data_IF_530190421249
#
_entry.id   IF_530190421249
#
_cell.length_a   1.000
_cell.length_b   1.000
_cell.length_c   1.000
_cell.angle_alpha   90.00
_cell.angle_beta   90.00
_cell.angle_gamma   90.00
#
_symmetry.space_group_name_H-M   'P 1'
#
loop_
_entity.id
_entity.type
_entity.pdbx_description
1 polymer ?
#
# COMPACT_ATOMS: atom_id res chain seq x y z
N UNK A 1 5.99 8.58 12.08
CA UNK A 1 7.31 7.64 11.72
C UNK A 1 6.74 6.65 12.46
N UNK A 2 7.09 5.20 12.08
CA UNK A 2 6.97 4.04 13.14
C UNK A 2 8.40 4.12 14.01
N UNK A 3 8.45 3.86 15.43
CA UNK A 3 9.26 4.57 15.78
C UNK A 3 10.51 3.25 15.74
N UNK A 4 10.40 2.68 14.98
CA UNK A 4 11.36 1.46 14.38
C UNK A 4 11.79 1.57 13.00
N UNK A 5 11.40 2.70 12.20
CA UNK A 5 12.12 3.48 11.09
C UNK A 5 12.92 4.47 11.80
N UNK A 6 12.79 5.75 12.49
CA UNK A 6 13.53 6.44 13.05
C UNK A 6 15.03 5.52 13.63
N UNK A 7 14.20 4.87 14.91
CA UNK A 7 15.59 3.99 15.12
C UNK A 7 16.39 3.21 14.27
N UNK A 8 15.93 2.84 13.42
CA UNK A 8 17.05 2.26 12.06
C UNK A 8 18.07 3.50 11.30
N UNK A 9 17.49 4.25 11.33
CA UNK A 9 18.02 5.21 10.47
C UNK A 9 19.46 5.96 11.50
N UNK A 10 18.91 6.24 12.54
CA UNK A 10 19.39 6.66 13.90
C UNK A 10 20.79 5.89 13.79
N UNK A 11 20.80 4.58 14.09
CA UNK A 11 21.57 3.66 14.40
C UNK A 11 22.66 3.60 12.93
N UNK A 12 21.80 3.74 11.94
CA UNK A 12 22.85 3.87 10.74
C UNK A 12 23.66 5.41 10.26
N UNK A 13 23.35 6.26 10.93
CA UNK A 13 24.25 7.51 11.33
C UNK A 13 25.30 6.89 12.38
N UNK A 14 25.01 6.77 13.68
CA UNK A 14 25.46 5.95 14.53
C UNK A 14 26.75 5.21 14.21
N UNK A 15 26.64 4.49 13.16
CA UNK A 15 27.68 3.54 12.72
C UNK A 15 28.58 4.34 11.52
N UNK A 16 27.71 4.87 11.08
CA UNK A 16 28.71 6.07 10.06
C UNK A 16 29.78 6.79 10.50
N UNK A 17 29.63 7.17 11.54
CA UNK A 17 30.36 7.70 12.57
C UNK A 17 31.66 6.98 12.74
N UNK A 18 31.34 5.87 13.29
CA UNK A 18 32.29 4.72 14.36
C UNK A 18 32.84 3.82 13.41
N UNK A 19 32.85 3.74 12.17
CA UNK A 19 33.33 2.87 11.48
C UNK A 19 33.95 1.21 11.80
N UNK A 20 32.59 0.49 11.94
CA UNK A 20 33.06 -0.89 11.53
C UNK A 20 32.73 -1.58 10.83
N UNK A 21 33.22 -2.32 9.54
CA UNK A 21 33.03 -2.22 8.15
C UNK A 21 31.82 -3.69 8.21
N UNK A 22 32.35 -4.77 9.22
CA UNK A 22 30.72 -5.69 9.11
C UNK A 22 29.64 -5.74 9.65
N UNK A 23 29.51 -4.52 10.09
CA UNK A 23 28.15 -4.23 11.03
C UNK A 23 27.01 -3.42 9.95
N UNK A 24 28.03 -2.63 8.76
CA UNK A 24 27.44 -1.89 8.00
C UNK A 24 26.06 -2.54 7.01
N UNK A 25 26.46 -3.63 6.52
CA UNK A 25 25.42 -4.53 5.91
C UNK A 25 24.49 -4.92 6.57
N UNK A 26 24.65 -5.20 7.67
CA UNK A 26 23.06 -5.74 8.57
C UNK A 26 22.72 -4.79 8.98
N UNK A 27 22.83 -3.44 8.70
CA UNK A 27 22.26 -2.24 8.88
C UNK A 27 21.66 -1.86 8.08
N UNK A 28 21.62 -2.09 7.00
CA UNK A 28 21.39 -1.42 5.51
C UNK A 28 19.94 -1.91 5.32
N UNK A 29 20.63 -4.12 5.26
CA UNK A 29 19.38 -4.72 5.57
C UNK A 29 18.88 -4.17 6.46
N UNK A 30 18.52 -4.14 7.89
CA UNK A 30 18.17 -3.93 8.88
C UNK A 30 16.70 -2.50 8.65
N UNK A 31 17.45 -1.41 8.09
CA UNK A 31 16.34 -0.61 7.40
C UNK A 31 16.03 -0.17 6.47
N UNK A 32 16.28 -1.73 5.55
CA UNK A 32 15.70 -2.21 4.04
C UNK A 32 14.31 -2.68 4.96
N UNK A 33 14.43 -3.64 5.86
CA UNK A 33 13.03 -4.65 6.22
C UNK A 33 12.65 -3.85 7.27
N UNK A 34 12.65 -2.78 7.84
CA UNK A 34 12.27 -1.75 8.40
C UNK A 34 11.76 -0.47 7.27
N UNK A 35 11.39 -0.78 5.97
CA UNK A 35 11.09 0.02 5.17
C UNK A 35 11.31 0.98 4.53
N UNK A 36 12.46 1.05 4.46
CA UNK A 36 13.46 2.25 3.86
C UNK A 36 13.98 1.51 2.60
N UNK A 37 13.04 1.35 1.56
CA UNK A 37 13.54 0.65 0.55
C UNK A 37 13.89 1.80 -0.78
N UNK A 38 14.05 3.02 -0.08
CA UNK A 38 14.90 4.09 -1.10
C UNK A 38 16.57 3.62 -1.33
N UNK A 39 17.17 3.23 -1.95
CA UNK A 39 18.57 2.98 -2.07
C UNK A 39 19.40 4.44 -2.19
N UNK A 40 18.84 5.42 -2.77
CA UNK A 40 18.96 7.15 -2.42
C UNK A 40 19.31 7.42 -1.05
N UNK A 41 18.13 7.16 -0.19
CA UNK A 41 18.06 7.33 1.13
C UNK A 41 19.33 6.27 1.49
N UNK A 42 19.25 5.27 1.96
CA UNK A 42 19.71 4.08 2.60
C UNK A 42 21.74 4.70 2.10
N UNK A 43 21.78 5.18 1.23
CA UNK A 43 23.46 5.67 0.25
C UNK A 43 23.56 6.76 1.50
N UNK A 44 22.72 7.82 1.23
CA UNK A 44 22.83 9.21 1.80
C UNK A 44 23.01 9.02 3.68
N UNK A 45 22.07 8.26 4.04
CA UNK A 45 21.89 7.62 5.64
C UNK A 45 23.45 7.13 6.43
N UNK A 46 23.65 6.29 5.09
CA UNK A 46 25.03 5.52 5.28
C UNK A 46 26.61 6.19 5.26
N UNK A 47 26.10 6.95 4.40
CA UNK A 47 27.23 7.83 4.08
C UNK A 47 28.16 7.56 2.75
N UNK A 48 27.58 5.95 2.52
CA UNK A 48 28.23 5.36 1.06
C UNK A 48 27.66 5.25 -0.14
N UNK A 49 28.61 5.16 -1.48
CA UNK A 49 27.79 5.03 -2.55
C UNK A 49 26.79 4.04 -2.95
N UNK A 50 25.65 4.14 -3.51
CA UNK A 50 24.76 3.34 -4.32
C UNK A 50 25.30 1.99 -4.73
N UNK A 51 26.41 1.58 -5.11
CA UNK A 51 26.60 0.44 -5.73
C UNK A 51 27.09 -0.49 -4.35
N UNK A 52 27.15 0.31 -2.93
CA UNK A 52 27.86 -0.19 -2.08
C UNK A 52 27.04 -0.37 -1.59
N UNK A 53 25.94 -0.27 -1.46
CA UNK A 53 24.30 -0.36 -0.76
C UNK A 53 23.58 -1.70 -1.27
N UNK A 54 23.65 -1.38 -2.73
CA UNK A 54 23.12 -2.68 -3.45
C UNK A 54 23.84 -3.86 -3.37
N UNK A 55 25.73 -3.98 -3.10
CA UNK A 55 26.55 -4.97 -2.65
C UNK A 55 25.69 -5.15 -1.64
N UNK A 56 25.57 -4.46 -0.19
CA UNK A 56 25.23 -4.43 0.92
C UNK A 56 24.28 -5.78 1.02
N UNK A 57 22.76 -5.46 0.43
CA UNK A 57 21.27 -5.53 0.25
C UNK A 57 21.40 -7.11 -0.44
N UNK A 58 22.49 -7.33 -1.12
CA UNK A 58 22.60 -8.92 -2.30
C UNK A 58 23.41 -9.40 -0.95
N UNK A 59 24.30 -9.16 -0.14
CA UNK A 59 25.15 -9.68 0.54
C UNK A 59 24.04 -10.39 1.97
N UNK A 60 23.46 -9.93 2.00
CA UNK A 60 22.31 -10.30 3.11
C UNK A 60 20.79 -11.02 2.56
N UNK A 61 20.76 -11.33 0.95
CA UNK A 61 20.24 -12.32 0.15
C UNK A 61 19.07 -11.10 -0.25
N UNK A 62 19.19 -10.03 -0.08
CA UNK A 62 18.19 -9.04 -0.42
C UNK A 62 18.51 -8.40 -1.44
N UNK A 63 17.58 -8.96 -2.94
CA UNK A 63 17.71 -8.14 -4.21
C UNK A 63 16.88 -6.60 -4.11
N UNK A 64 17.69 -5.75 -3.84
CA UNK A 64 16.48 -4.16 -3.80
C UNK A 64 15.72 -4.30 -5.13
N UNK A 65 16.33 -5.00 -6.46
CA UNK A 65 15.39 -4.64 -7.38
C UNK A 65 14.17 -5.78 -7.68
N UNK A 66 14.47 -6.97 -6.91
CA UNK A 66 13.37 -7.75 -6.80
C UNK A 66 12.56 -7.21 -6.00
N UNK A 67 11.25 -6.79 -6.29
CA UNK A 67 10.14 -6.63 -6.01
C UNK A 67 9.98 -7.81 -5.55
N UNK A 68 9.90 -7.85 -3.95
CA UNK A 68 9.32 -8.50 -2.82
C UNK A 68 7.77 -8.69 -3.93
N UNK A 69 7.12 -9.65 -4.16
CA UNK A 69 6.11 -9.80 -4.81
C UNK A 69 5.04 -8.77 -4.02
N UNK A 70 5.15 -7.64 -3.80
CA UNK A 70 3.64 -7.26 -3.13
C UNK A 70 2.58 -7.57 -3.12
N UNK A 71 2.08 -8.23 -2.05
CA UNK A 71 0.69 -9.59 -1.88
C UNK A 71 0.08 -8.47 -2.96
N UNK A 72 -0.33 -9.73 -4.05
CA UNK A 72 -0.89 -9.69 -5.29
C UNK A 72 -1.93 -8.69 -5.30
N UNK A 73 -1.56 -7.50 -5.79
CA UNK A 73 -2.90 -6.47 -6.20
C UNK A 73 -4.14 -7.08 -6.07
N UNK A 74 -4.76 -7.02 -4.99
CA UNK A 74 -6.57 -8.02 -4.71
C UNK A 74 -7.17 -8.09 -5.70
N UNK A 75 -7.16 -9.31 -5.89
CA UNK A 75 -7.75 -9.75 -7.38
C UNK A 75 -8.87 -9.46 -7.13
N UNK A 76 -10.11 -8.43 -7.70
CA UNK A 76 -10.94 -7.82 -7.99
C UNK A 76 -12.37 -8.79 -8.47
N UNK A 77 -11.96 -9.94 -9.10
CA UNK A 77 -12.61 -10.75 -9.49
C UNK A 77 -14.12 -10.78 -8.90
N UNK A 78 -15.61 -10.80 -9.69
CA UNK A 78 -16.85 -10.67 -8.58
C UNK A 78 -16.84 -11.97 -8.03
N UNK A 79 -17.53 -11.58 -7.27
CA UNK A 79 -18.17 -12.28 -5.57
C UNK A 79 -19.45 -13.01 -6.06
N UNK A 80 -19.51 -14.35 -5.59
CA UNK A 80 -20.70 -14.67 -5.68
C UNK A 80 -20.97 -15.76 -5.18
N UNK A 81 -21.66 -15.29 -3.67
CA UNK A 81 -21.68 -16.45 -2.45
C UNK A 81 -23.07 -16.85 -2.26
N UNK A 82 -23.75 -17.77 -2.88
CA UNK A 82 -25.03 -18.37 -3.05
C UNK A 82 -26.14 -16.97 -3.60
N UNK A 83 -25.36 -16.35 -4.30
CA UNK A 83 -25.98 -15.34 -5.41
C UNK A 83 -26.13 -14.09 -4.66
N UNK A 84 -25.31 -13.55 -3.66
CA UNK A 84 -24.88 -12.75 -3.24
C UNK A 84 -23.57 -12.19 -4.01
N UNK A 85 -23.51 -10.86 -4.67
CA UNK A 85 -22.30 -10.72 -5.02
C UNK A 85 -22.13 -9.61 -4.33
N UNK A 86 -22.44 -9.11 -3.36
CA UNK A 86 -22.17 -7.92 -2.51
C UNK A 86 -22.11 -6.56 -3.28
N UNK A 87 -22.86 -6.34 -4.06
CA UNK A 87 -23.33 -4.78 -4.69
C UNK A 87 -24.41 -4.89 -4.05
N UNK A 88 -24.29 -3.60 -3.00
CA UNK A 88 -25.51 -2.73 -2.35
C UNK A 88 -27.17 -2.30 -3.69
N UNK A 89 -26.63 -2.00 -4.35
CA UNK A 89 -27.90 -2.09 -5.37
C UNK A 89 -28.35 -3.46 -5.76
N UNK A 90 -28.11 -4.53 -5.58
CA UNK A 90 -28.60 -5.73 -6.10
C UNK A 90 -29.41 -6.74 -5.03
N UNK A 91 -28.58 -6.03 -3.35
CA UNK A 91 -28.66 -6.98 -2.54
C UNK A 91 -29.96 -7.13 -2.22
N UNK A 92 -31.19 -6.60 -1.55
CA UNK A 92 -32.91 -6.82 -1.83
C UNK A 92 -33.33 -7.69 -2.32
N UNK A 93 -32.65 -7.70 -4.11
CA UNK A 93 -33.44 -8.43 -4.72
C UNK A 93 -32.71 -9.93 -4.91
N UNK A 94 -31.40 -9.99 -4.41
CA UNK A 94 -30.70 -11.19 -3.91
C UNK A 94 -31.07 -11.85 -3.18
N UNK A 95 -31.54 -11.11 -1.86
CA UNK A 95 -32.26 -11.29 -0.58
C UNK A 95 -33.52 -12.09 -1.03
N UNK A 96 -34.70 -11.53 -1.63
CA UNK A 96 -35.83 -11.89 -2.09
C UNK A 96 -35.67 -13.12 -2.58
N UNK A 97 -34.58 -13.33 -3.84
CA UNK A 97 -34.73 -14.35 -4.79
C UNK A 97 -33.99 -15.62 -3.80
N UNK A 98 -33.02 -15.45 -2.44
CA UNK A 98 -32.72 -16.84 -2.33
C UNK A 98 -33.92 -16.89 -0.75
N UNK A 99 -34.33 -15.78 -0.75
CA UNK A 99 -35.48 -16.76 0.44
C UNK A 99 -36.69 -17.02 -0.59
N UNK A 100 -37.09 -16.93 -1.68
CA UNK A 100 -37.95 -17.31 -2.21
C UNK A 100 -37.20 -18.83 -2.85
N UNK A 101 -36.49 -19.51 -3.41
CA UNK A 101 -35.61 -20.32 -3.35
C UNK A 101 -35.93 -21.79 -2.33
N UNK A 102 -35.45 -20.78 -1.54
CA UNK A 102 -35.93 -21.46 0.28
C UNK A 102 -36.85 -22.08 0.99
N UNK A 103 -38.29 -21.02 0.42
CA UNK A 103 -39.54 -21.25 0.61
C UNK A 103 -40.32 -22.26 -0.26
N UNK A 104 -39.51 -22.60 -1.74
CA UNK A 104 -40.47 -23.15 -2.53
C UNK A 104 -39.46 -24.96 -2.25
N UNK A 105 -38.67 -24.89 -1.47
CA UNK A 105 -37.71 -26.09 -1.03
C UNK A 105 -38.65 -26.72 -0.04
N UNK A 106 -39.07 -25.82 0.82
CA UNK A 106 -39.84 -25.84 2.03
C UNK A 106 -41.15 -25.17 2.52
N UNK A 107 -41.64 -25.75 1.74
CA UNK A 107 -43.14 -25.16 1.96
C UNK A 107 -43.93 -25.75 3.55
N UNK A 108 -43.38 -26.38 4.26
CA UNK A 108 -43.83 -26.68 5.54
C UNK A 108 -43.18 -26.12 6.66
N UNK A 109 -42.19 -25.03 6.44
CA UNK A 109 -41.11 -24.54 6.82
C UNK A 109 -42.01 -24.07 8.11
N UNK A 110 -41.49 -24.03 9.80
CA UNK A 110 -42.16 -23.32 10.97
C UNK A 110 -41.64 -21.73 10.54
N UNK A 111 -42.79 -20.65 11.32
CA UNK A 111 -41.97 -19.93 11.81
C UNK A 111 -40.77 -19.60 12.10
N UNK A 112 -40.06 -20.16 13.07
CA UNK A 112 -38.81 -20.16 13.82
C UNK A 112 -37.78 -20.48 12.67
N UNK A 113 -38.22 -21.70 11.84
CA UNK A 113 -36.79 -22.12 10.88
C UNK A 113 -37.40 -20.75 9.57
N UNK A 114 -38.09 -20.62 9.21
CA UNK A 114 -38.26 -19.05 8.72
C UNK A 114 -37.24 -17.65 9.05
N UNK A 115 -37.47 -17.64 10.43
CA UNK A 115 -36.66 -16.42 10.97
C UNK A 115 -35.25 -17.03 10.65
N UNK A 116 -34.75 -17.96 11.15
CA UNK A 116 -32.97 -18.71 11.11
C UNK A 116 -32.63 -18.46 10.04
N UNK A 117 -33.60 -18.93 8.78
CA UNK A 117 -32.81 -18.79 7.40
C UNK A 117 -33.03 -17.14 7.36
N UNK A 118 -33.60 -16.41 7.78
CA UNK A 118 -33.87 -15.11 7.12
C UNK A 118 -32.86 -14.02 7.76
N UNK A 119 -32.63 -14.63 9.25
CA UNK A 119 -30.84 -13.94 9.77
C UNK A 119 -30.03 -14.64 9.47
N UNK A 120 -29.93 -16.41 9.03
CA UNK A 120 -28.40 -16.44 8.06
C UNK A 120 -28.14 -15.70 6.47
N UNK A 121 -29.30 -15.33 6.20
CA UNK A 121 -29.57 -14.52 4.98
C UNK A 121 -29.16 -12.91 5.15
N UNK A 122 -29.68 -12.57 5.94
CA UNK A 122 -29.09 -11.12 6.14
C UNK A 122 -27.66 -10.82 6.63
N UNK A 123 -27.36 -11.85 7.63
CA UNK A 123 -25.52 -12.13 7.55
C UNK A 123 -24.96 -12.18 6.56
N UNK A 124 -25.18 -13.00 5.42
CA UNK A 124 -24.53 -13.16 4.10
C UNK A 124 -24.39 -11.61 3.75
N UNK A 125 -25.95 -11.60 3.25
CA UNK A 125 -25.87 -10.32 2.34
C UNK A 125 -25.07 -9.03 3.24
N UNK A 126 -25.61 -8.41 4.37
CA UNK A 126 -24.56 -7.71 5.13
C UNK A 126 -22.56 -8.36 5.22
N UNK A 127 -22.13 -9.52 5.43
CA UNK A 127 -20.98 -9.98 5.19
C UNK A 127 -20.23 -9.17 3.84
N UNK A 128 -21.37 -10.20 2.80
CA UNK A 128 -20.41 -10.17 1.25
C UNK A 128 -20.18 -8.42 1.17
N UNK A 129 -21.57 -7.53 1.38
CA UNK A 129 -21.02 -6.50 0.62
C UNK A 129 -19.66 -5.97 1.95
N UNK A 130 -19.84 -5.56 2.53
CA UNK A 130 -18.96 -5.28 3.68
C UNK A 130 -17.43 -5.76 3.25
N UNK A 131 -17.38 -7.04 2.62
CA UNK A 131 -16.28 -7.28 2.20
C UNK A 131 -15.94 -7.26 1.04
N UNK A 132 -16.68 -6.86 -0.26
CA UNK A 132 -16.26 -6.26 -1.30
C UNK A 132 -16.05 -4.44 -0.80
N UNK A 133 -17.02 -3.51 -0.45
CA UNK A 133 -16.56 -2.41 -0.12
C UNK A 133 -15.01 -2.15 0.57
N UNK A 134 -14.87 -3.38 1.20
CA UNK A 134 -13.53 -3.57 2.50
C UNK A 134 -12.11 -3.68 0.84
N UNK A 135 -12.87 -4.90 0.41
CA UNK A 135 -11.79 -5.26 -1.00
C UNK A 135 -11.21 -4.13 -1.57
N UNK A 136 -12.34 -3.46 -2.26
CA UNK A 136 -12.18 -2.68 -3.46
C UNK A 136 -11.38 -1.22 -3.26
N UNK A 137 -12.00 -1.10 -1.78
CA UNK A 137 -10.66 0.32 -0.85
C UNK A 137 -9.51 -0.02 -0.59
N UNK A 138 -9.61 -1.45 -0.21
CA UNK A 138 -7.49 -2.24 -0.22
C UNK A 138 -6.75 -1.74 -1.42
N UNK A 139 -7.67 -2.83 -2.15
CA UNK A 139 -7.08 -2.54 -3.82
C UNK A 139 -6.64 -1.20 -4.30
N UNK A 140 -7.30 -0.38 -4.35
CA UNK A 140 -7.27 1.57 -4.90
C UNK A 140 -6.14 1.23 -4.21
N UNK A 141 -5.98 1.48 -2.64
CA UNK A 141 -4.82 1.88 -1.71
C UNK A 141 -3.49 1.52 -2.12
N UNK A 142 -3.86 -0.16 -2.77
CA UNK A 142 -2.31 -0.62 -2.77
C UNK A 142 -1.72 0.07 -4.14
N UNK A 143 -3.00 0.33 -5.38
CA UNK A 143 -2.89 0.97 -6.25
C UNK A 143 -2.25 2.54 -6.05
N UNK A 144 -2.41 3.10 -5.19
CA UNK A 144 -2.43 4.39 -5.15
C UNK A 144 -0.90 4.12 -4.65
N UNK A 145 -0.64 3.49 -3.74
CA UNK A 145 0.91 3.37 -2.81
C UNK A 145 2.27 2.97 -4.25
N UNK A 146 1.51 1.73 -4.67
CA UNK A 146 2.72 1.76 -5.59
C UNK A 146 2.95 2.56 -6.51
N UNK A 147 1.93 3.69 -7.28
CA UNK A 147 1.88 4.80 -7.89
C UNK A 147 2.77 5.66 -7.45
N UNK A 148 2.68 6.55 -6.24
CA UNK A 148 2.76 7.06 -5.54
C UNK A 148 4.87 6.57 -5.28
N UNK A 149 4.92 5.29 -4.88
CA UNK A 149 6.10 4.92 -5.08
C UNK A 149 7.29 5.44 -6.21
N UNK A 150 6.03 4.73 -7.10
CA UNK A 150 6.73 4.72 -8.49
C UNK A 150 7.45 6.69 -8.98
N UNK A 151 6.18 7.42 -8.57
CA UNK A 151 6.28 8.87 -9.16
C UNK A 151 7.36 9.46 -7.95
N UNK A 152 7.91 9.19 -6.99
CA UNK A 152 8.87 9.49 -6.19
C UNK A 152 10.26 9.01 -6.24
N UNK A 153 10.27 7.47 -7.11
CA UNK A 153 11.25 7.60 -7.59
C UNK A 153 11.50 7.95 -8.82
N UNK A 154 10.71 8.23 -9.84
CA UNK A 154 10.82 9.35 -11.04
C UNK A 154 11.31 9.96 -11.14
N UNK A 155 10.78 11.31 -9.98
CA UNK A 155 11.83 12.56 -9.44
C UNK A 155 13.55 12.30 -9.64
N UNK A 156 13.73 11.51 -8.50
CA UNK A 156 15.61 11.05 -8.27
C UNK A 156 15.90 10.46 -9.28
N UNK A 157 14.95 9.42 -10.41
CA UNK A 157 15.78 9.55 -12.16
C UNK A 157 16.00 10.78 -13.03
N UNK A 158 14.90 11.33 -12.71
CA UNK A 158 14.91 12.24 -13.47
C UNK A 158 16.06 13.41 -12.91
N UNK A 159 16.79 13.65 -11.85
CA UNK A 159 17.24 14.44 -11.65
C UNK A 159 18.77 13.87 -11.92
N UNK A 160 19.20 12.42 -11.80
CA UNK A 160 20.27 12.33 -12.24
C UNK A 160 20.30 12.30 -13.75
N UNK A 161 19.36 11.98 -14.44
CA UNK A 161 19.47 12.15 -15.77
C UNK A 161 20.49 13.81 -16.74
N UNK A 162 19.77 14.64 -15.42
CA UNK A 162 20.25 15.95 -15.57
C UNK A 162 21.99 15.96 -16.06
N UNK A 163 22.88 14.71 -14.82
CA UNK A 163 24.20 15.36 -15.30
C UNK A 163 24.59 14.91 -16.62
N UNK A 164 23.98 14.16 -17.59
CA UNK A 164 24.41 14.15 -18.82
C UNK A 164 23.83 14.49 -19.64
N UNK A 165 22.49 14.64 -19.65
CA UNK A 165 21.94 15.70 -20.58
C UNK A 165 22.02 16.63 -21.49
N UNK A 166 21.83 16.27 -22.78
CA UNK A 166 22.35 17.60 -24.44
C UNK A 166 21.65 18.67 -24.10
N UNK A 167 20.62 18.35 -23.99
CA UNK A 167 19.45 19.47 -23.81
C UNK A 167 18.63 19.82 -22.76
N UNK A 168 20.02 20.27 -21.53
CA UNK A 168 19.73 20.53 -20.18
C UNK A 168 18.07 21.38 -19.90
N UNK A 169 17.83 22.04 -20.37
CA UNK A 169 16.98 23.26 -19.80
C UNK A 169 15.37 21.74 -20.02
N UNK A 170 15.67 21.12 -21.13
CA UNK A 170 14.15 20.08 -21.33
C UNK A 170 14.16 19.09 -20.17
N UNK A 171 15.36 19.02 -20.04
CA UNK A 171 15.25 17.52 -19.00
C UNK A 171 15.02 18.14 -17.89
N UNK A 172 15.59 19.46 -17.06
CA UNK A 172 15.28 20.13 -16.13
C UNK A 172 13.75 20.29 -15.98
N UNK A 173 13.10 20.91 -16.96
CA UNK A 173 11.93 21.00 -16.84
C UNK A 173 11.33 19.45 -16.54
N UNK A 174 11.55 18.58 -17.69
CA UNK A 174 10.52 17.05 -16.70
C UNK A 174 11.02 16.73 -15.10
N UNK A 175 12.36 16.86 -14.95
CA UNK A 175 12.52 16.83 -13.17
C UNK A 175 11.35 17.58 -12.60
N UNK A 176 11.04 18.82 -13.06
CA UNK A 176 10.10 19.35 -12.49
C UNK A 176 8.47 19.67 -12.04
N UNK A 177 8.60 19.05 -13.68
CA UNK A 177 6.94 18.15 -13.61
C UNK A 177 6.91 16.82 -13.02
N UNK A 178 8.13 15.74 -12.85
CA UNK A 178 8.08 14.77 -12.07
C UNK A 178 7.86 15.12 -10.43
N UNK A 179 8.42 16.53 -10.39
CA UNK A 179 8.04 16.77 -8.43
C UNK A 179 6.58 17.24 -8.60
N UNK A 180 5.94 17.78 -9.08
CA UNK A 180 4.44 17.97 -9.42
C UNK A 180 3.57 16.87 -9.49
N UNK A 181 4.23 15.80 -10.15
CA UNK A 181 3.67 14.40 -10.06
C UNK A 181 3.86 13.67 -8.84
N UNK A 182 4.56 14.02 -8.56
CA UNK A 182 4.98 13.02 -7.24
C UNK A 182 4.13 13.38 -5.83
N UNK A 183 4.25 14.96 -5.77
CA UNK A 183 3.32 15.69 -4.78
C UNK A 183 1.83 15.45 -4.97
N UNK A 184 1.05 15.07 -6.31
CA UNK A 184 -0.13 14.45 -6.47
C UNK A 184 -0.04 12.75 -6.14
N UNK A 185 0.77 12.33 -6.09
CA UNK A 185 0.47 10.95 -6.06
C UNK A 185 0.63 10.36 -4.66
N UNK A 186 1.23 11.75 -3.54
CA UNK A 186 1.55 11.43 -2.27
C UNK A 186 0.14 11.71 -2.12
N UNK A 187 -0.96 12.70 -2.20
CA UNK A 187 -2.31 13.07 -1.86
C UNK A 187 -2.62 11.82 -2.04
N UNK A 188 -3.43 11.42 -3.57
CA UNK A 188 -4.22 10.93 -4.05
C UNK A 188 -3.66 9.38 -3.14
N UNK A 189 -2.77 8.85 -2.79
CA UNK A 189 -2.13 7.65 -1.83
C UNK A 189 -3.03 7.71 -0.29
N UNK A 190 -2.65 9.18 -0.03
CA UNK A 190 -3.27 9.41 1.21
C UNK A 190 -5.01 9.27 1.31
N UNK A 191 -5.39 9.96 0.17
CA UNK A 191 -6.99 10.13 0.17
C UNK A 191 -7.21 8.45 0.61
N UNK A 192 -6.60 7.55 -0.76
CA UNK A 192 -7.12 6.03 -0.69
C UNK A 192 -7.03 5.36 0.70
N UNK A 193 -5.81 5.93 1.28
CA UNK A 193 -5.35 5.06 2.55
C UNK A 193 -6.44 5.82 3.85
N UNK A 194 -6.87 6.71 3.58
CA UNK A 194 -7.52 7.00 4.40
C UNK A 194 -8.69 6.57 4.84
N UNK A 195 -9.34 6.24 3.26
CA UNK A 195 -10.51 5.89 3.07
C UNK A 195 -10.98 3.83 2.86
N UNK A 196 -9.89 3.78 3.21
CA UNK A 196 -9.23 2.00 3.61
C UNK A 196 -9.61 1.83 5.05
N UNK A 197 -8.81 3.12 5.62
CA UNK A 197 -9.31 2.98 7.03
C UNK A 197 -10.25 3.22 7.71
N UNK A 198 -11.01 4.30 7.29
CA UNK A 198 -12.62 4.46 7.29
C UNK A 198 -13.96 3.56 7.66
N UNK A 199 -13.24 2.31 6.71
CA UNK A 199 -13.89 0.88 7.04
C UNK A 199 -13.18 -0.24 7.06
N UNK A 200 -13.32 -0.40 8.74
CA UNK A 200 -12.31 -1.74 9.01
C UNK A 200 -13.61 -2.55 8.52
N UNK A 201 -12.89 -3.89 8.08
CA UNK A 201 -13.45 -5.53 7.78
C UNK A 201 -12.99 -6.13 9.23
N UNK A 202 -14.46 -5.96 9.79
CA UNK A 202 -14.79 -7.05 10.93
C UNK A 202 -15.53 -8.08 10.76
N UNK A 203 -15.38 -8.77 11.48
CA UNK A 203 -16.61 -9.87 11.48
C UNK A 203 -17.45 -9.66 12.96
N UNK A 204 -18.73 -9.28 12.86
CA UNK A 204 -18.94 -8.91 14.45
C UNK A 204 -19.70 -9.98 15.31
N UNK A 205 -19.91 -11.27 14.34
CA UNK A 205 -20.78 -12.57 14.82
C UNK A 205 -20.44 -13.78 14.67
N UNK A 206 -20.22 -15.19 15.16
CA UNK A 206 -20.07 -16.14 14.41
C UNK A 206 -21.30 -16.31 13.09
N UNK A 207 -21.91 -15.86 12.90
CA UNK A 207 -22.65 -16.32 11.60
C UNK A 207 -21.46 -15.22 10.74
N UNK A 208 -21.09 -14.33 10.76
CA UNK A 208 -20.51 -13.11 9.66
C UNK A 208 -18.97 -13.77 9.58
N UNK A 209 -18.37 -14.53 10.47
CA UNK A 209 -17.23 -15.63 10.53
C UNK A 209 -17.42 -16.49 9.64
N UNK A 210 -18.55 -17.28 10.22
CA UNK A 210 -19.05 -18.13 9.07
C UNK A 210 -19.31 -18.24 7.39
N UNK A 211 -19.93 -17.25 7.52
CA UNK A 211 -19.94 -16.64 5.77
C UNK A 211 -18.53 -15.90 5.51
N UNK A 212 -17.86 -15.21 6.24
CA UNK A 212 -16.41 -15.17 5.60
C UNK A 212 -15.27 -16.12 5.31
N UNK A 213 -15.85 -17.46 6.33
CA UNK A 213 -14.82 -18.59 6.05
C UNK A 213 -15.09 -18.98 4.55
N UNK A 214 -16.78 -18.96 4.05
CA UNK A 214 -16.96 -19.33 3.16
C UNK A 214 -16.60 -18.48 1.91
N UNK A 215 -16.19 -17.04 1.64
CA UNK A 215 -15.99 -16.39 0.97
C UNK A 215 -14.49 -16.78 0.81
N UNK A 216 -13.40 -17.01 1.82
CA UNK A 216 -12.19 -17.94 1.98
C UNK A 216 -12.28 -19.25 1.05
N UNK A 217 -12.90 -19.64 1.30
CA UNK A 217 -13.05 -21.33 0.82
C UNK A 217 -13.72 -20.97 -0.64
N UNK A 218 -14.74 -20.09 -1.04
CA UNK A 218 -14.26 -20.06 -2.80
C UNK A 218 -13.15 -19.43 -3.54
N UNK A 219 -12.23 -19.25 -2.67
CA UNK A 219 -10.93 -18.84 -2.93
C UNK A 219 -10.65 -17.11 -3.18
N UNK A 220 -11.76 -16.27 -2.91
CA UNK A 220 -11.47 -15.01 -2.14
C UNK A 220 -10.13 -14.53 -1.27
N UNK A 221 -9.23 -13.44 -1.75
CA UNK A 221 -8.08 -13.33 -0.73
C UNK A 221 -9.02 -13.12 0.85
N UNK A 222 -8.10 -13.27 1.75
CA UNK A 222 -8.11 -12.80 3.00
C UNK A 222 -7.53 -11.55 3.33
N UNK A 223 -8.56 -10.24 3.74
CA UNK A 223 -8.50 -8.89 3.76
C UNK A 223 -7.67 -8.93 5.34
N UNK A 224 -7.07 -9.52 5.96
CA UNK A 224 -6.63 -9.27 7.18
C UNK A 224 -5.07 -8.93 6.94
N UNK A 225 -4.11 -9.07 6.24
CA UNK A 225 -2.83 -9.24 6.03
C UNK A 225 -2.48 -7.61 5.00
N UNK A 226 -3.65 -7.52 4.17
CA UNK A 226 -3.39 -6.57 2.83
C UNK A 226 -4.71 -5.13 4.43
N UNK A 227 -5.14 -5.24 5.32
CA UNK A 227 -5.39 -4.33 6.25
C UNK A 227 -4.33 -3.96 7.15
N UNK A 228 -3.28 -4.73 7.21
CA UNK A 228 -2.46 -4.98 8.57
C UNK A 228 -1.02 -3.58 7.54
N UNK A 229 -1.01 -4.29 6.03
CA UNK A 229 -0.34 -3.42 5.47
C UNK A 229 -0.77 -1.77 5.39
N UNK A 230 -1.56 -1.46 5.80
CA UNK A 230 -2.19 -0.27 5.95
C UNK A 230 -1.34 0.86 6.58
N UNK A 231 -0.92 2.49 5.90
CA UNK A 231 -0.22 2.86 7.03
C UNK A 231 -1.41 3.89 8.00
N UNK A 232 -1.05 3.71 9.18
CA UNK A 232 -2.19 3.59 10.19
C UNK A 232 -2.21 5.28 10.43
N UNK A 233 -1.29 6.18 10.21
CA UNK A 233 -1.38 7.64 10.19
C UNK A 233 -0.74 7.91 8.72
N UNK A 234 -1.37 8.06 7.68
CA UNK A 234 -1.63 8.00 6.00
C UNK A 234 -1.10 10.00 5.90
N UNK A 235 -2.08 10.47 6.68
CA UNK A 235 -1.63 12.08 6.95
C UNK A 235 -0.14 12.41 7.43
N UNK A 236 0.19 11.86 8.37
CA UNK A 236 1.54 12.13 8.89
C UNK A 236 2.48 11.57 7.75
N UNK A 237 2.66 10.30 7.14
CA UNK A 237 3.03 9.73 6.18
C UNK A 237 3.81 11.11 5.09
N UNK A 238 2.26 11.18 4.46
CA UNK A 238 2.25 12.11 3.68
C UNK A 238 2.83 13.63 3.74
N UNK A 239 2.93 14.22 4.91
CA UNK A 239 2.94 15.39 5.45
C UNK A 239 4.64 14.86 5.68
N UNK A 240 5.44 13.85 5.77
CA UNK A 240 7.18 13.61 5.67
C UNK A 240 7.45 13.75 4.44
N UNK A 241 6.87 12.92 3.27
CA UNK A 241 6.90 12.45 2.39
C UNK A 241 7.54 14.01 1.67
N UNK A 242 6.00 15.11 1.86
CA UNK A 242 5.53 16.75 0.78
C UNK A 242 6.72 16.96 1.48
N UNK A 243 7.28 16.91 2.77
CA UNK A 243 8.46 18.19 3.40
C UNK A 243 9.76 17.46 2.94
N UNK A 244 10.16 15.86 2.62
CA UNK A 244 11.01 15.79 2.33
C UNK A 244 11.30 16.07 0.67
N UNK A 245 10.51 16.04 -0.10
CA UNK A 245 10.46 16.20 -1.31
C UNK A 245 10.75 17.63 -1.74
N UNK A 246 9.73 18.68 -0.94
CA UNK A 246 10.45 19.95 -0.96
C UNK A 246 11.44 20.32 -0.44
N UNK A 247 12.30 20.08 0.71
CA UNK A 247 13.27 20.31 0.84
C UNK A 247 15.19 19.52 0.09
N UNK A 248 14.51 18.07 -0.98
CA UNK A 248 15.30 17.60 -1.67
C UNK A 248 14.70 18.21 -3.27
N UNK A 249 13.82 19.21 -3.41
CA UNK A 249 13.69 20.17 -4.53
C UNK A 249 14.46 21.62 -4.27
N UNK A 250 14.15 22.08 -3.57
CA UNK A 250 15.00 23.36 -2.84
C UNK A 250 16.12 23.03 -2.55
N UNK A 251 16.96 22.01 -2.41
CA UNK A 251 18.51 21.96 -2.55
C UNK A 251 18.87 21.70 -4.03
N UNK A 252 18.19 20.55 -4.67
CA UNK A 252 18.16 20.75 -6.22
C UNK A 252 18.20 22.04 -7.06
N UNK A 253 17.53 22.40 -6.68
CA UNK A 253 17.39 23.95 -7.47
C UNK A 253 18.71 24.80 -7.31
N UNK A 254 19.13 24.66 -6.00
CA UNK A 254 20.18 26.05 -5.44
C UNK A 254 21.04 24.95 -6.48
N UNK A 255 21.41 23.99 -6.29
CA UNK A 255 23.36 22.99 -7.42
C UNK A 255 23.20 23.20 -8.74
N UNK A 256 21.43 23.48 -9.20
CA UNK A 256 21.30 23.77 -10.44
C UNK A 256 21.43 25.43 -10.79
N UNK A 257 21.40 26.10 -10.41
CA UNK A 257 21.41 27.40 -10.08
C UNK A 257 22.99 27.52 -10.11
N UNK A 258 23.66 27.36 -9.13
CA UNK A 258 24.97 27.13 -8.67
C UNK A 258 25.66 26.68 -10.54
N UNK A 259 25.31 25.60 -11.04
CA UNK A 259 25.91 25.04 -12.40
C UNK A 259 25.35 25.93 -12.97
N UNK A 260 24.63 26.88 -13.32
CA UNK A 260 24.58 27.33 -14.51
C UNK A 260 24.79 28.78 -14.37
N UNK A 261 25.62 29.02 -13.07
CA UNK A 261 26.40 30.23 -13.32
C UNK A 261 28.14 30.14 -13.40
N UNK A 262 28.11 29.08 -13.89
CA UNK A 262 29.73 28.69 -13.96
C UNK A 262 29.69 28.26 -15.72
#
# INVERSE_FOLDING_TARGET
MSRTRAAALEALHDWAANFRTARRDALIAAAWQAGVTSVPALSEAARVSRPTVYAALRSQGIEPNHRANGPAVLDSGPLDIEGFTGQDETAEAEFDRALGRWKATRPHATSAEFCDEGTRLVALMDTTARYVDARDRLAREQVARAERDRLLRRVDQRWEALSTAPAWHAAHHAYVLAVGDAHAGVDAWRESAETALLRPFHCRTPLHEAVYGRIKAAGHPGLELVAADVDRTPARTAGWLRADLERNHERRRRLAAETLTL
#
